data_IF_468877410735
#
_entry.id   IF_468877410735
#
_cell.length_a   1.000
_cell.length_b   1.000
_cell.length_c   1.000
_cell.angle_alpha   90.00
_cell.angle_beta   90.00
_cell.angle_gamma   90.00
#
_symmetry.space_group_name_H-M   'P 1'
#
loop_
_entity.id
_entity.type
_entity.pdbx_description
1 polymer ?
#
# COMPACT_ATOMS: atom_id res chain seq x y z
N UNK A 1 -3.44 12.58 -54.17
CA UNK A 1 -2.14 12.47 -52.86
C UNK A 1 -2.37 13.01 -51.87
N UNK A 2 -2.39 14.33 -51.80
CA UNK A 2 -3.21 15.31 -50.42
C UNK A 2 -3.87 14.81 -49.48
N UNK A 3 -5.18 14.30 -50.08
CA UNK A 3 -6.23 13.54 -49.18
C UNK A 3 -5.91 12.32 -48.88
N UNK A 4 -4.94 11.10 -49.03
CA UNK A 4 -4.20 10.47 -48.34
C UNK A 4 -3.29 10.51 -47.48
N UNK A 5 -2.70 11.48 -47.91
CA UNK A 5 -1.97 11.47 -46.56
C UNK A 5 -2.52 12.43 -45.07
N UNK A 6 -3.15 13.03 -45.66
CA UNK A 6 -4.15 13.54 -44.23
C UNK A 6 -5.33 12.09 -43.65
N UNK A 7 -5.80 11.31 -44.75
CA UNK A 7 -6.35 10.33 -43.64
C UNK A 7 -5.34 9.43 -43.16
N UNK A 8 -4.31 9.00 -43.71
CA UNK A 8 -3.03 8.43 -42.74
C UNK A 8 -2.59 9.24 -41.61
N UNK A 9 -2.47 10.57 -41.60
CA UNK A 9 -1.97 11.47 -40.40
C UNK A 9 -3.23 11.08 -39.22
N UNK A 10 -4.29 11.15 -40.03
CA UNK A 10 -5.66 11.49 -39.48
C UNK A 10 -5.93 9.76 -38.39
N UNK A 11 -5.55 9.17 -38.94
CA UNK A 11 -5.58 7.43 -38.31
C UNK A 11 -4.26 7.27 -37.62
N UNK A 12 -3.10 8.05 -37.62
CA UNK A 12 -2.08 7.73 -36.90
C UNK A 12 -2.19 8.58 -35.67
N UNK A 13 -3.25 9.75 -35.44
CA UNK A 13 -3.67 10.92 -34.74
C UNK A 13 -4.41 9.66 -33.69
N UNK A 14 -5.45 9.11 -34.18
CA UNK A 14 -6.26 8.30 -33.70
C UNK A 14 -5.98 6.68 -32.85
N UNK A 15 -4.89 6.42 -33.24
CA UNK A 15 -4.04 5.59 -32.54
C UNK A 15 -3.33 5.94 -31.43
N UNK A 16 -2.94 6.89 -31.24
CA UNK A 16 -2.02 7.74 -30.27
C UNK A 16 -2.98 7.86 -29.13
N UNK A 17 -4.17 8.58 -29.67
CA UNK A 17 -5.23 9.00 -28.39
C UNK A 17 -5.46 7.59 -27.51
N UNK A 18 -5.56 6.50 -28.03
CA UNK A 18 -5.76 5.29 -27.37
C UNK A 18 -4.90 4.97 -26.42
N UNK A 19 -3.73 5.04 -26.81
CA UNK A 19 -2.87 4.90 -25.89
C UNK A 19 -2.12 5.34 -24.43
N UNK A 20 -3.10 6.66 -24.45
CA UNK A 20 -2.78 7.86 -23.44
C UNK A 20 -3.51 7.45 -22.29
N UNK A 21 -4.96 6.69 -22.39
CA UNK A 21 -5.63 6.73 -21.18
C UNK A 21 -4.87 6.34 -20.19
N UNK A 22 -5.10 6.55 -18.91
CA UNK A 22 -4.48 5.73 -17.75
C UNK A 22 -5.17 4.49 -17.44
N UNK A 23 -4.56 3.34 -17.48
CA UNK A 23 -4.99 1.98 -17.37
C UNK A 23 -5.47 1.81 -16.03
N UNK A 24 -6.63 1.72 -16.25
CA UNK A 24 -7.48 1.32 -14.89
C UNK A 24 -7.04 0.33 -13.94
N UNK A 25 -6.89 0.59 -12.35
CA UNK A 25 -6.51 -0.52 -11.70
C UNK A 25 -7.64 -1.37 -11.97
N UNK A 26 -7.59 -2.55 -12.05
CA UNK A 26 -8.56 -3.70 -11.73
C UNK A 26 -7.90 -4.65 -10.61
N UNK A 27 -7.85 -4.24 -9.51
CA UNK A 27 -7.46 -4.58 -8.23
C UNK A 27 -8.01 -5.48 -7.10
N UNK A 28 -6.94 -6.14 -6.74
CA UNK A 28 -7.76 -7.01 -5.38
C UNK A 28 -7.18 -7.21 -4.49
N UNK A 29 -7.29 -7.50 -3.20
CA UNK A 29 -7.26 -7.18 -1.86
C UNK A 29 -6.52 -8.47 -1.67
N UNK A 30 -5.59 -9.39 -1.81
CA UNK A 30 -4.70 -10.27 -1.57
C UNK A 30 -4.61 -10.36 0.10
N UNK A 31 -5.02 -11.08 0.77
CA UNK A 31 -5.39 -10.89 2.39
C UNK A 31 -3.96 -12.22 2.58
N UNK A 32 -3.62 -12.27 3.63
CA UNK A 32 -2.35 -12.60 4.03
C UNK A 32 -2.56 -13.76 4.75
N UNK A 33 -2.41 -15.00 4.18
CA UNK A 33 -2.55 -16.52 4.73
C UNK A 33 -0.70 -17.13 5.63
N UNK A 34 -1.48 -18.30 6.40
CA UNK A 34 0.06 -19.05 6.49
C UNK A 34 0.11 -19.73 6.20
N UNK A 35 0.06 -19.91 4.79
CA UNK A 35 0.55 -21.05 3.70
C UNK A 35 1.31 -19.79 2.66
N UNK A 36 2.79 -20.52 1.83
CA UNK A 36 3.40 -20.02 1.01
C UNK A 36 2.00 -19.48 -0.14
N UNK A 37 2.07 -18.77 -1.01
CA UNK A 37 1.50 -18.48 -2.20
C UNK A 37 2.05 -19.64 -3.02
N UNK A 38 0.96 -20.25 -3.65
CA UNK A 38 0.93 -21.41 -4.93
C UNK A 38 0.22 -20.81 -5.63
N UNK A 39 0.17 -21.59 -7.29
CA UNK A 39 -0.49 -21.07 -8.50
C UNK A 39 -1.79 -21.44 -7.75
N UNK A 40 -2.13 -22.18 -7.37
CA UNK A 40 -3.70 -22.87 -6.73
C UNK A 40 -4.61 -21.12 -6.14
N UNK A 41 -3.42 -20.58 -5.76
CA UNK A 41 -4.33 -18.89 -4.80
C UNK A 41 -3.75 -18.14 -5.47
N UNK A 42 -2.90 -17.61 -6.81
CA UNK A 42 -2.73 -16.91 -8.34
C UNK A 42 -4.43 -17.55 -9.15
N UNK A 43 -4.26 -18.83 -9.73
CA UNK A 43 -4.80 -18.96 -10.10
C UNK A 43 -6.57 -17.85 -10.48
N UNK A 44 -7.13 -18.18 -9.37
CA UNK A 44 -8.21 -16.96 -9.19
C UNK A 44 -8.19 -15.38 -9.14
N UNK A 45 -6.91 -15.12 -8.86
CA UNK A 45 -6.73 -13.59 -9.53
C UNK A 45 -6.65 -12.99 -10.57
N UNK A 46 -5.92 -14.52 -11.66
CA UNK A 46 -6.21 -14.26 -12.76
C UNK A 46 -7.35 -14.44 -13.85
N UNK A 47 -8.19 -15.27 -13.52
CA UNK A 47 -9.47 -15.83 -13.95
C UNK A 47 -10.16 -14.37 -13.68
N UNK A 48 -10.64 -13.24 -12.82
CA UNK A 48 -10.92 -12.47 -12.64
C UNK A 48 -10.55 -11.34 -13.24
N UNK A 49 -9.25 -11.69 -14.29
CA UNK A 49 -8.85 -10.73 -15.05
C UNK A 49 -8.18 -9.33 -14.45
N UNK A 50 -7.68 -9.69 -12.85
CA UNK A 50 -6.77 -8.65 -12.27
C UNK A 50 -5.72 -8.44 -12.60
N UNK A 51 -5.38 -7.23 -12.73
CA UNK A 51 -4.22 -6.46 -12.98
C UNK A 51 -3.48 -5.68 -11.80
N UNK A 52 -4.21 -5.90 -10.85
CA UNK A 52 -3.40 -5.51 -9.32
C UNK A 52 -3.75 -6.28 -8.37
N UNK A 53 -2.71 -6.67 -7.67
CA UNK A 53 -2.98 -7.29 -5.94
C UNK A 53 -2.51 -6.10 -5.24
N UNK A 54 -3.20 -5.80 -3.82
CA UNK A 54 -2.53 -5.96 -3.07
C UNK A 54 -1.94 -6.66 -1.85
N UNK A 55 -0.84 -6.52 -1.75
CA UNK A 55 -0.24 -7.53 -0.80
C UNK A 55 -0.21 -7.23 0.77
N UNK A 56 -0.91 -7.40 1.65
CA UNK A 56 -1.39 -6.70 3.32
C UNK A 56 -0.41 -7.33 4.10
N UNK A 57 0.81 -7.08 4.48
CA UNK A 57 1.47 -7.62 5.43
C UNK A 57 0.66 -6.87 6.73
N UNK A 58 0.87 -7.35 7.77
CA UNK A 58 0.00 -7.00 9.12
C UNK A 58 1.09 -6.43 10.10
N UNK A 59 0.94 -5.44 11.34
CA UNK A 59 1.55 -5.01 12.30
C UNK A 59 0.63 -5.31 13.02
N UNK A 60 0.79 -5.89 14.68
CA UNK A 60 -0.33 -5.71 15.69
C UNK A 60 -0.05 -4.62 16.97
N UNK A 61 -1.27 -4.55 17.16
CA UNK A 61 -1.35 -3.48 18.82
C UNK A 61 -2.15 -4.41 19.66
N UNK A 62 -2.48 -4.45 20.89
CA UNK A 62 -3.01 -4.68 21.87
C UNK A 62 -4.38 -3.80 21.97
N UNK A 63 -4.55 -2.91 21.52
CA UNK A 63 -5.50 -1.78 22.33
C UNK A 63 -5.07 -0.50 21.60
N UNK A 64 -6.17 0.40 21.60
CA UNK A 64 -6.30 1.93 21.17
C UNK A 64 -4.87 2.71 21.70
N UNK A 65 -4.66 2.48 22.92
CA UNK A 65 -4.10 3.15 23.56
C UNK A 65 -2.39 2.45 23.46
N UNK A 66 -2.44 1.61 23.20
CA UNK A 66 -0.99 1.05 23.22
C UNK A 66 0.06 1.28 22.01
N UNK A 67 1.12 1.82 22.53
CA UNK A 67 2.18 2.80 21.57
C UNK A 67 3.00 1.67 20.40
N UNK A 68 3.03 0.43 21.00
CA UNK A 68 3.79 -0.41 20.22
C UNK A 68 3.21 -1.49 19.21
N UNK A 69 3.99 -1.68 18.01
CA UNK A 69 3.53 -2.64 17.15
C UNK A 69 4.01 -3.67 16.82
N UNK A 70 4.06 -5.15 16.86
CA UNK A 70 4.19 -6.12 16.80
C UNK A 70 4.37 -6.51 15.03
N UNK A 71 5.63 -6.70 14.55
CA UNK A 71 5.04 -7.38 13.33
C UNK A 71 6.69 -8.42 13.30
N UNK A 72 6.74 -9.22 11.96
CA UNK A 72 7.74 -10.06 11.81
C UNK A 72 8.55 -10.48 12.58
N UNK A 73 7.20 -11.36 13.89
CA UNK A 73 7.27 -11.97 14.51
C UNK A 73 7.11 -13.48 14.40
N UNK A 74 7.45 -14.16 14.96
CA UNK A 74 7.76 -15.98 14.71
C UNK A 74 5.91 -16.45 15.03
N UNK A 75 5.29 -15.61 15.55
CA UNK A 75 3.68 -16.28 15.38
C UNK A 75 2.99 -15.59 14.44
N UNK A 76 3.78 -14.60 13.82
CA UNK A 76 2.82 -14.13 12.13
C UNK A 76 2.54 -15.60 11.60
N UNK A 77 1.68 -15.17 10.74
CA UNK A 77 1.30 -15.93 9.52
C UNK A 77 2.30 -15.54 8.70
N UNK A 78 2.51 -16.54 7.22
CA UNK A 78 3.67 -16.61 6.71
C UNK A 78 3.61 -14.79 5.98
N UNK A 79 2.43 -15.19 5.41
CA UNK A 79 1.84 -13.50 4.70
C UNK A 79 2.08 -12.44 5.51
N UNK A 80 1.83 -12.37 6.67
CA UNK A 80 1.70 -11.55 7.04
C UNK A 80 3.62 -10.71 7.81
N UNK A 81 4.30 -11.58 7.54
CA UNK A 81 5.45 -10.70 7.54
C UNK A 81 6.64 -10.78 6.01
N UNK A 82 6.89 -10.12 5.95
CA UNK A 82 8.08 -8.87 5.31
C UNK A 82 8.86 -10.27 4.22
N UNK A 83 8.80 -11.97 4.64
CA UNK A 83 8.85 -12.16 3.60
C UNK A 83 8.15 -13.59 3.12
N UNK A 84 7.25 -13.30 3.54
CA UNK A 84 5.90 -14.06 3.05
C UNK A 84 5.38 -12.82 2.50
N UNK A 85 5.40 -11.44 2.51
CA UNK A 85 4.46 -10.49 1.03
C UNK A 85 5.93 -10.75 0.63
N UNK A 86 6.90 -10.66 0.44
CA UNK A 86 7.73 -10.35 -0.83
C UNK A 86 7.30 -12.09 -1.32
N UNK A 87 7.55 -13.15 -1.13
CA UNK A 87 7.33 -14.22 -1.95
C UNK A 87 6.01 -14.16 -2.53
N UNK A 88 5.25 -13.23 -2.22
CA UNK A 88 3.81 -13.00 -2.33
C UNK A 88 3.74 -12.68 -3.72
N UNK A 89 4.19 -11.27 -4.04
CA UNK A 89 4.72 -10.17 -4.53
C UNK A 89 5.83 -11.00 -5.43
N UNK A 90 6.77 -11.69 -5.96
CA UNK A 90 7.49 -12.00 -6.69
C UNK A 90 6.34 -13.21 -7.28
N UNK A 91 5.51 -13.82 -6.58
CA UNK A 91 4.82 -15.47 -7.49
C UNK A 91 4.20 -14.17 -8.24
N UNK A 92 2.78 -13.42 -7.42
CA UNK A 92 1.71 -12.94 -8.59
C UNK A 92 2.55 -11.60 -9.67
N UNK A 93 3.86 -11.43 -9.82
CA UNK A 93 4.57 -10.74 -10.63
C UNK A 93 4.59 -11.75 -11.86
N UNK A 94 4.92 -12.77 -11.58
CA UNK A 94 5.11 -13.87 -12.78
C UNK A 94 4.16 -13.88 -14.01
N UNK A 95 2.96 -13.35 -12.98
CA UNK A 95 1.39 -13.57 -14.18
C UNK A 95 1.18 -11.99 -14.50
N UNK A 96 1.90 -11.30 -14.36
CA UNK A 96 2.25 -9.71 -14.85
C UNK A 96 0.94 -9.02 -14.40
N UNK A 97 0.63 -9.67 -12.79
CA UNK A 97 0.03 -9.16 -11.35
C UNK A 97 1.00 -7.77 -11.10
N UNK A 98 0.43 -6.55 -11.46
CA UNK A 98 1.13 -5.36 -10.62
C UNK A 98 0.48 -5.47 -9.03
N UNK A 99 2.01 -5.03 -8.36
CA UNK A 99 1.65 -4.98 -6.83
C UNK A 99 1.25 -3.83 -6.14
N UNK A 100 0.77 -3.42 -5.18
CA UNK A 100 0.41 -2.72 -4.17
C UNK A 100 0.92 -3.19 -3.06
N UNK A 101 1.97 -2.99 -2.14
CA UNK A 101 2.34 -3.21 -0.72
C UNK A 101 1.27 -2.88 0.06
N UNK A 102 0.96 -3.08 0.67
CA UNK A 102 -0.35 -2.51 1.70
C UNK A 102 0.10 -2.73 3.12
N UNK A 103 0.72 -2.10 4.39
CA UNK A 103 1.12 -2.93 5.46
C UNK A 103 -0.18 -2.47 5.81
N UNK A 104 -0.92 -3.00 7.26
CA UNK A 104 -2.12 -2.40 7.32
C UNK A 104 -1.86 -2.81 9.34
N UNK A 105 -2.34 -2.39 9.97
CA UNK A 105 -2.61 -2.52 11.39
C UNK A 105 -3.54 -3.30 12.01
N UNK A 106 -3.71 -4.45 12.84
CA UNK A 106 -4.35 -5.46 13.40
C UNK A 106 -4.55 -4.98 14.96
N UNK A 107 -5.66 -4.02 15.22
CA UNK A 107 -6.22 -4.06 17.16
C UNK A 107 -6.62 -5.70 17.43
N UNK A 108 -6.63 -5.71 18.57
CA UNK A 108 -7.51 -6.49 19.00
C UNK A 108 -8.31 -6.71 19.33
N UNK A 109 -8.89 -7.97 18.69
CA UNK A 109 -10.64 -7.92 18.96
C UNK A 109 -11.22 -7.01 17.53
N UNK A 110 -10.39 -7.10 16.67
CA UNK A 110 -10.89 -6.55 15.22
C UNK A 110 -11.92 -4.84 15.80
N UNK A 111 -10.84 -3.99 16.51
CA UNK A 111 -11.11 -2.83 16.84
C UNK A 111 -10.75 -2.02 15.57
N UNK A 112 -11.52 -0.68 15.46
CA UNK A 112 -11.37 0.42 14.68
C UNK A 112 -10.32 1.29 14.25
N UNK A 113 -9.39 0.88 13.18
CA UNK A 113 -7.64 1.15 13.71
C UNK A 113 -7.75 3.35 13.61
N UNK A 114 -8.77 3.82 12.94
CA UNK A 114 -9.02 4.83 13.14
C UNK A 114 -9.21 5.47 14.52
N UNK A 115 -9.12 4.63 15.44
CA UNK A 115 -9.68 5.31 16.96
C UNK A 115 -8.10 4.99 17.74
N UNK A 116 -7.03 4.80 16.97
CA UNK A 116 -5.73 4.68 17.96
C UNK A 116 -5.05 6.28 18.02
N UNK A 117 -5.34 6.35 19.35
CA UNK A 117 -4.86 7.62 20.05
C UNK A 117 -4.19 7.21 21.18
N UNK A 118 -2.67 7.99 21.86
CA UNK A 118 -2.19 8.04 22.61
C UNK A 118 -2.65 9.06 23.83
N UNK A 119 -2.31 8.29 24.88
CA UNK A 119 -3.17 9.36 25.87
C UNK A 119 -1.94 10.31 26.24
N UNK A 120 -0.52 10.27 26.11
CA UNK A 120 0.85 11.15 26.40
C UNK A 120 1.50 11.47 25.10
N UNK A 121 2.20 12.70 25.54
CA UNK A 121 3.62 12.52 24.53
C UNK A 121 4.40 11.97 23.87
N UNK A 122 4.87 11.03 25.41
CA UNK A 122 5.88 10.47 25.62
C UNK A 122 5.27 8.66 25.19
N UNK A 123 3.93 8.66 24.59
CA UNK A 123 3.36 7.07 24.32
C UNK A 123 3.23 7.59 22.64
N UNK A 124 2.60 8.83 22.52
CA UNK A 124 3.03 8.80 20.92
C UNK A 124 4.55 8.77 20.24
N UNK A 125 5.48 9.48 20.87
CA UNK A 125 7.09 9.19 20.62
C UNK A 125 7.25 7.71 20.33
N UNK A 126 6.32 6.66 21.45
CA UNK A 126 7.11 5.42 21.43
C UNK A 126 6.24 4.41 19.51
N UNK A 127 5.44 5.18 19.80
CA UNK A 127 4.20 5.16 18.44
C UNK A 127 4.34 5.44 16.96
N UNK A 128 5.01 6.48 17.38
CA UNK A 128 5.45 7.27 16.07
C UNK A 128 6.70 6.18 15.50
N UNK A 129 7.75 5.99 16.77
CA UNK A 129 8.79 5.44 16.33
C UNK A 129 9.05 3.88 15.67
N UNK A 130 7.51 2.84 16.89
CA UNK A 130 7.25 2.38 16.01
C UNK A 130 6.99 1.54 15.12
N UNK A 131 5.35 2.67 14.89
CA UNK A 131 5.19 3.02 13.19
C UNK A 131 6.25 3.00 12.23
N UNK A 132 6.58 3.75 12.34
CA UNK A 132 8.60 3.95 11.79
C UNK A 132 9.41 3.09 11.00
N UNK A 133 9.40 2.29 11.78
CA UNK A 133 10.07 0.92 11.82
C UNK A 133 9.36 0.34 11.24
N UNK A 134 8.08 0.00 11.55
CA UNK A 134 6.73 -0.91 10.72
C UNK A 134 6.68 -0.55 9.19
N UNK A 135 6.69 1.18 8.90
CA UNK A 135 6.33 1.60 7.31
C UNK A 135 7.63 1.59 6.48
N UNK A 136 8.58 1.14 7.19
CA UNK A 136 10.00 1.86 6.52
C UNK A 136 10.71 0.09 6.51
N UNK A 137 10.17 -0.62 6.74
CA UNK A 137 10.41 -1.81 6.81
C UNK A 137 10.27 -2.67 5.63
N UNK A 138 8.54 -2.19 5.14
CA UNK A 138 8.21 -2.42 4.11
C UNK A 138 7.83 -1.50 3.05
N UNK A 139 8.21 -0.19 3.03
CA UNK A 139 9.08 0.50 2.37
C UNK A 139 9.76 -0.14 1.63
N UNK A 140 11.34 -0.63 2.19
CA UNK A 140 12.36 -1.46 1.65
C UNK A 140 11.57 -2.78 1.17
N UNK A 141 10.39 -3.36 1.36
CA UNK A 141 10.30 -4.16 0.59
C UNK A 141 9.44 -3.69 -0.85
N UNK A 142 9.29 -2.90 -0.42
CA UNK A 142 8.21 -2.77 -1.65
C UNK A 142 9.24 -1.67 -2.92
N UNK A 143 10.72 -1.63 -2.67
CA UNK A 143 11.43 -1.05 -3.47
C UNK A 143 12.42 -2.31 -3.68
N UNK A 144 12.62 -3.40 -3.20
CA UNK A 144 13.09 -4.65 -3.05
C UNK A 144 11.89 -5.18 -4.37
N UNK A 145 11.10 -5.32 -4.04
CA UNK A 145 10.00 -6.01 -5.41
C UNK A 145 9.39 -5.25 -6.24
N UNK A 146 9.90 -4.31 -6.59
CA UNK A 146 9.92 -2.86 -7.79
C UNK A 146 8.17 -2.83 -7.50
N UNK A 147 7.41 -2.60 -6.08
CA UNK A 147 6.28 -2.45 -6.17
C UNK A 147 5.73 -1.45 -6.97
N UNK A 148 4.77 -1.26 -7.62
CA UNK A 148 3.89 -0.40 -8.21
C UNK A 148 3.67 1.10 -7.60
N UNK A 149 2.94 0.50 -6.54
CA UNK A 149 2.09 1.11 -5.43
C UNK A 149 2.58 0.64 -4.48
N UNK A 150 3.23 1.91 -3.38
CA UNK A 150 3.11 1.61 -1.64
C UNK A 150 2.06 2.20 -1.20
N UNK A 151 1.20 1.50 -0.18
CA UNK A 151 0.63 2.07 0.81
C UNK A 151 0.87 2.44 2.03
N UNK A 152 1.30 3.74 2.66
CA UNK A 152 1.61 4.16 3.77
C UNK A 152 0.80 3.91 5.24
N UNK A 153 -0.12 4.16 4.77
CA UNK A 153 -1.18 3.90 5.89
C UNK A 153 -3.02 4.03 5.65
N UNK A 154 -3.56 2.67 6.14
CA UNK A 154 -4.77 2.29 6.48
C UNK A 154 -5.69 3.14 6.95
N UNK A 155 -6.67 4.27 7.14
CA UNK A 155 -7.74 4.46 8.38
C UNK A 155 -7.01 4.91 9.89
N UNK A 156 -5.97 5.84 9.59
CA UNK A 156 -5.26 6.09 10.93
C UNK A 156 -5.52 7.34 11.38
N UNK A 157 -7.03 7.57 11.28
CA UNK A 157 -7.69 9.24 11.24
C UNK A 157 -6.92 9.46 12.27
N UNK A 158 -7.11 9.30 13.49
CA UNK A 158 -6.89 10.24 14.99
C UNK A 158 -5.44 10.47 15.07
N UNK A 159 -4.55 9.26 14.68
CA UNK A 159 -3.09 9.13 14.38
C UNK A 159 -2.68 10.53 13.61
N UNK A 160 -3.15 10.11 12.05
CA UNK A 160 -2.97 11.68 10.98
C UNK A 160 -3.50 13.21 11.68
N UNK A 161 -4.49 13.23 12.13
CA UNK A 161 -4.98 14.61 12.98
C UNK A 161 -3.98 14.93 13.97
N UNK A 162 -3.55 13.95 14.99
CA UNK A 162 -2.45 14.31 15.99
C UNK A 162 -1.60 14.35 15.75
N UNK A 163 -1.11 14.09 14.46
CA UNK A 163 0.33 13.78 13.97
C UNK A 163 0.95 14.47 12.69
N UNK A 164 0.21 15.25 12.38
CA UNK A 164 0.50 16.10 11.04
C UNK A 164 1.96 16.24 10.97
N UNK A 165 2.55 16.79 11.72
CA UNK A 165 4.40 17.33 11.29
C UNK A 165 4.91 15.25 10.75
N UNK A 166 4.75 14.55 12.24
CA UNK A 166 5.68 13.23 11.90
C UNK A 166 4.77 12.85 10.16
N UNK A 167 3.83 13.02 9.96
CA UNK A 167 3.30 12.08 8.71
C UNK A 167 4.13 12.94 7.56
N UNK A 168 4.08 14.21 7.20
CA UNK A 168 5.30 15.07 6.67
C UNK A 168 6.66 14.47 6.47
N UNK A 169 7.13 14.62 7.81
CA UNK A 169 8.33 13.64 7.80
C UNK A 169 8.49 12.14 7.47
N UNK A 170 7.94 11.42 8.01
CA UNK A 170 7.89 9.96 7.23
C UNK A 170 7.65 9.53 5.74
N UNK A 171 6.75 10.91 5.24
CA UNK A 171 6.93 10.62 3.91
C UNK A 171 8.02 10.83 3.27
N UNK A 172 8.95 11.95 3.40
CA UNK A 172 10.17 12.27 3.38
C UNK A 172 11.79 10.92 3.90
N UNK A 173 11.42 10.56 4.52
CA UNK A 173 11.79 9.40 4.83
C UNK A 173 11.70 7.62 3.84
N UNK A 174 10.25 7.46 3.62
CA UNK A 174 9.85 6.74 3.01
C UNK A 174 10.65 7.20 1.16
N UNK A 175 10.41 8.20 0.83
CA UNK A 175 11.16 8.56 -0.01
C UNK A 175 12.80 8.81 -1.07
N UNK A 176 13.14 8.19 0.32
CA UNK A 176 14.76 7.76 0.34
C UNK A 176 14.96 6.81 -0.23
N UNK A 177 13.88 5.72 0.60
CA UNK A 177 13.76 4.40 0.44
C UNK A 177 13.33 3.49 -0.70
N UNK A 178 12.01 3.77 -1.05
CA UNK A 178 11.44 3.86 -2.01
C UNK A 178 10.66 4.90 -3.42
N UNK A 179 10.71 4.48 -4.68
CA UNK A 179 11.05 5.05 -5.64
C UNK A 179 9.50 5.16 -6.49
N UNK A 180 9.14 4.35 -6.09
CA UNK A 180 7.34 4.51 -6.77
C UNK A 180 6.28 5.32 -6.43
N UNK A 181 5.07 5.09 -6.37
CA UNK A 181 4.20 5.59 -6.24
C UNK A 181 3.68 5.37 -4.60
N UNK A 182 3.68 6.52 -3.82
CA UNK A 182 2.81 6.78 -2.56
C UNK A 182 0.87 6.47 -2.67
N UNK A 183 0.67 6.10 -1.86
CA UNK A 183 -1.10 6.23 -1.81
C UNK A 183 -1.44 5.87 0.30
N UNK A 184 -2.61 6.58 0.15
CA UNK A 184 -2.87 6.41 1.79
C UNK A 184 -4.31 6.01 1.57
N UNK A 185 -4.54 4.73 1.84
CA UNK A 185 -6.23 4.40 1.94
C UNK A 185 -6.87 5.00 3.32
N UNK A 186 -7.43 6.24 3.12
CA UNK A 186 -8.16 6.85 3.76
C UNK A 186 -9.81 6.17 4.36
N UNK A 187 -10.42 6.03 5.00
CA UNK A 187 -12.24 6.25 5.50
C UNK A 187 -12.57 7.08 4.73
N UNK A 188 -14.12 7.05 4.19
CA UNK A 188 -14.76 7.47 3.32
C UNK A 188 -15.38 9.17 4.06
N UNK A 189 -15.37 9.13 5.09
CA UNK A 189 -15.73 9.89 6.56
C UNK A 189 -14.83 11.57 6.14
N UNK A 190 -13.05 10.24 5.99
CA UNK A 190 -12.16 11.50 6.47
C UNK A 190 -11.17 11.87 5.21
N UNK A 191 -11.74 12.14 4.03
CA UNK A 191 -11.32 11.94 2.61
C UNK A 191 -10.22 13.65 2.49
N UNK A 192 -11.46 14.52 3.43
CA UNK A 192 -11.31 16.11 3.16
C UNK A 192 -10.24 16.34 4.41
N UNK A 193 -9.79 15.82 5.07
CA UNK A 193 -8.74 16.40 6.39
C UNK A 193 -7.64 15.83 6.55
N UNK A 194 -6.90 15.05 5.15
CA UNK A 194 -5.43 14.52 5.17
C UNK A 194 -4.19 15.89 5.28
N UNK A 195 -3.73 16.20 6.68
CA UNK A 195 -2.90 17.30 6.36
C UNK A 195 -1.54 17.31 5.37
N UNK A 196 -1.63 15.98 4.86
CA UNK A 196 0.08 15.90 3.66
C UNK A 196 -1.10 15.87 2.27
N UNK A 197 -0.52 16.72 1.15
CA UNK A 197 -0.81 17.54 0.20
C UNK A 197 -1.31 15.98 -0.61
N UNK A 198 -2.17 16.00 -1.63
CA UNK A 198 -1.87 15.14 -3.17
C UNK A 198 -1.23 15.11 -3.82
N UNK A 199 0.01 15.89 -3.60
CA UNK A 199 1.27 15.95 -4.03
C UNK A 199 2.08 15.13 -3.79
N UNK A 200 1.65 13.97 -3.02
CA UNK A 200 2.81 13.06 -2.15
C UNK A 200 1.86 11.70 -2.60
N UNK A 201 0.68 11.53 -2.63
CA UNK A 201 -0.01 10.42 -2.51
C UNK A 201 -1.01 10.34 -3.87
N UNK A 202 -0.87 9.58 -4.61
CA UNK A 202 -2.02 9.29 -5.79
C UNK A 202 -2.97 9.00 -5.10
#
# INVERSE_FOLDING_TARGET
>A
MRRNIFLVLLTLFILQSCNAQPKKINGVSFVASREAISQKNVMPVININANFAAVMPFGFIRDITHPEIAFNTQRQWLGETKNGAQQYAVELQKHGIKIMIKPQIWVSHGVYTGHIEMATEANWKVFEQSYSKFILEYAKLAEEVNADIFCIGTELEKFVANRPEYWNNLIVEIKKIYNGKLTYAANWMSLNVLPFGRKWII
#
